data_IF_909234625455
#
_entry.id   IF_909234625455
#
_cell.length_a   1.000
_cell.length_b   1.000
_cell.length_c   1.000
_cell.angle_alpha   90.00
_cell.angle_beta   90.00
_cell.angle_gamma   90.00
#
_symmetry.space_group_name_H-M   'P 1'
#
loop_
_entity.id
_entity.type
_entity.pdbx_description
1 polymer ?
#
# COMPACT_ATOMS: atom_id res chain seq x y z
N UNK A 1 0.27 -12.92 6.75
CA UNK A 1 0.64 -11.87 6.03
C UNK A 1 0.78 -10.60 6.79
N UNK A 2 1.66 -10.05 6.97
CA UNK A 2 1.30 -7.94 7.43
C UNK A 2 1.68 -7.23 6.66
N UNK A 3 0.66 -6.47 6.18
CA UNK A 3 0.51 -5.60 4.99
C UNK A 3 -0.25 -4.34 5.42
N UNK A 4 0.63 -3.42 4.85
CA UNK A 4 1.02 -1.85 5.65
C UNK A 4 0.72 -0.95 3.99
N UNK A 5 -0.08 -0.14 4.19
CA UNK A 5 -0.71 0.63 2.54
C UNK A 5 -0.44 2.21 3.28
N UNK A 6 0.82 2.47 2.77
CA UNK A 6 0.80 4.34 2.60
C UNK A 6 -0.04 4.98 1.62
N UNK A 7 -1.03 5.75 2.51
CA UNK A 7 -1.85 6.67 1.19
C UNK A 7 -2.32 7.57 1.84
N UNK A 8 -3.11 8.17 1.05
CA UNK A 8 -3.32 9.87 1.26
C UNK A 8 -5.25 10.16 0.83
N UNK A 9 -5.43 11.18 1.47
CA UNK A 9 -6.76 11.60 1.80
C UNK A 9 -6.91 12.16 -0.09
N UNK A 10 -8.57 11.41 -0.59
CA UNK A 10 -8.89 11.51 -1.93
C UNK A 10 -8.06 10.71 -2.99
N UNK A 11 -7.12 9.44 -2.60
CA UNK A 11 -6.88 9.06 -3.31
C UNK A 11 -7.40 7.75 -4.05
N UNK A 12 -8.01 7.15 -5.04
CA UNK A 12 -8.78 6.36 -5.71
C UNK A 12 -8.07 5.22 -5.32
N UNK A 13 -7.09 4.90 -6.01
CA UNK A 13 -6.05 4.04 -6.26
C UNK A 13 -5.86 3.11 -4.37
N UNK A 14 -5.70 4.27 -3.44
CA UNK A 14 -5.69 4.12 -1.94
C UNK A 14 -6.71 2.83 -1.65
N UNK A 15 -7.73 3.72 -2.12
CA UNK A 15 -9.44 3.11 -1.61
C UNK A 15 -9.43 1.61 -2.05
N UNK A 16 -9.19 1.22 -3.38
CA UNK A 16 -8.73 0.00 -4.02
C UNK A 16 -7.96 -0.93 -3.59
N UNK A 17 -6.72 -0.76 -3.33
CA UNK A 17 -6.04 -1.60 -2.03
C UNK A 17 -6.49 -2.07 -0.98
N UNK A 18 -6.79 -1.28 -0.43
CA UNK A 18 -7.73 -1.43 0.84
C UNK A 18 -8.98 -2.29 0.61
N UNK A 19 -9.54 -1.97 -0.23
CA UNK A 19 -10.53 -3.11 -0.65
C UNK A 19 -9.97 -4.29 -0.90
N UNK A 20 -8.82 -4.13 -1.86
CA UNK A 20 -8.64 -5.68 -2.08
C UNK A 20 -8.54 -6.70 -0.75
N UNK A 21 -7.77 -6.06 -0.14
CA UNK A 21 -6.72 -6.68 1.08
C UNK A 21 -8.20 -7.29 1.96
N UNK A 22 -9.04 -6.20 1.94
CA UNK A 22 -10.04 -6.49 2.82
C UNK A 22 -11.41 -7.84 2.18
N UNK A 23 -11.37 -7.58 1.11
CA UNK A 23 -12.14 -8.73 0.06
C UNK A 23 -11.32 -10.22 0.51
N UNK A 24 -10.09 -10.11 0.55
CA UNK A 24 -9.73 -11.28 0.88
C UNK A 24 -8.89 -11.69 2.61
N UNK A 25 -10.00 -11.00 3.33
CA UNK A 25 -9.74 -11.28 4.93
C UNK A 25 -7.43 -10.96 5.36
N UNK A 26 -7.13 -10.19 3.91
CA UNK A 26 -6.06 -9.86 4.39
C UNK A 26 -6.10 -8.59 5.71
N UNK A 27 -5.65 -8.80 6.77
CA UNK A 27 -5.05 -7.27 7.72
C UNK A 27 -4.36 -6.76 7.28
N UNK A 28 -4.16 -5.57 7.29
CA UNK A 28 -3.76 -4.12 6.71
C UNK A 28 -3.47 -3.07 7.64
N UNK A 29 -2.97 -2.52 8.10
CA UNK A 29 -2.31 -1.02 8.58
C UNK A 29 -2.26 -0.19 8.01
N UNK A 30 -2.57 1.21 7.58
CA UNK A 30 -2.85 1.99 6.86
C UNK A 30 -2.05 3.33 7.94
N UNK A 31 -0.99 4.45 6.72
CA UNK A 31 -0.65 5.30 7.38
C UNK A 31 -0.87 6.32 5.98
N UNK A 32 -1.11 7.54 6.54
CA UNK A 32 -1.47 7.85 5.78
C UNK A 32 -0.92 9.28 5.92
N UNK A 33 -0.36 10.23 5.02
CA UNK A 33 0.04 11.46 4.69
C UNK A 33 -0.38 12.47 5.28
N UNK A 34 0.69 13.26 6.08
CA UNK A 34 0.01 14.47 6.78
C UNK A 34 0.14 14.18 8.47
N UNK A 35 -0.36 12.66 9.15
CA UNK A 35 -1.23 12.21 9.55
C UNK A 35 -0.18 11.30 10.24
N UNK A 36 0.64 10.60 9.49
CA UNK A 36 1.20 9.24 10.06
C UNK A 36 2.86 9.21 9.62
N UNK A 37 2.75 10.13 8.66
CA UNK A 37 4.32 10.42 7.62
C UNK A 37 4.33 11.95 6.85
N UNK A 38 5.56 12.41 6.40
CA UNK A 38 5.31 13.48 5.73
C UNK A 38 5.85 13.05 4.49
N UNK A 39 5.43 14.22 3.75
CA UNK A 39 6.28 13.30 2.17
C UNK A 39 7.51 13.22 2.01
N UNK A 40 8.56 13.99 2.86
CA UNK A 40 9.73 13.76 2.81
C UNK A 40 10.03 12.47 3.41
N UNK A 41 9.52 12.11 4.46
CA UNK A 41 9.74 10.49 4.66
C UNK A 41 9.06 9.85 3.85
N UNK A 42 8.10 10.02 2.98
CA UNK A 42 7.43 8.97 1.95
C UNK A 42 8.26 9.15 1.41
N UNK A 43 9.06 10.02 0.85
CA UNK A 43 10.10 10.11 -0.08
C UNK A 43 11.53 9.14 -0.46
N UNK A 44 11.59 9.94 0.93
CA UNK A 44 13.29 8.89 1.56
C UNK A 44 12.66 7.53 1.59
N UNK A 45 11.79 6.89 1.59
CA UNK A 45 11.50 5.66 1.89
C UNK A 45 11.27 4.79 0.78
N UNK A 46 10.45 5.49 -0.45
CA UNK A 46 10.07 4.75 -1.61
C UNK A 46 10.47 5.58 -3.05
N UNK A 47 11.33 6.79 -2.84
CA UNK A 47 12.13 7.57 -3.94
C UNK A 47 11.28 9.00 -3.91
N UNK A 48 11.62 9.91 -4.54
CA UNK A 48 11.19 10.80 -5.07
C UNK A 48 10.56 10.87 -6.19
N UNK A 49 9.67 11.33 -6.19
CA UNK A 49 8.55 10.94 -7.02
C UNK A 49 7.25 10.15 -6.92
N UNK A 50 7.66 8.50 -6.02
CA UNK A 50 6.95 8.07 -5.66
C UNK A 50 5.19 8.13 -6.01
N UNK A 51 4.12 7.68 -6.05
CA UNK A 51 3.17 8.14 -6.18
C UNK A 51 2.32 6.89 -5.25
N UNK A 52 0.88 7.50 -5.06
CA UNK A 52 0.38 6.73 -3.91
C UNK A 52 -0.64 5.72 -4.69
N UNK A 53 -1.14 4.86 -3.95
CA UNK A 53 -0.27 4.12 -2.87
C UNK A 53 0.85 3.38 -2.81
N UNK A 54 1.35 3.37 -1.28
CA UNK A 54 3.21 2.17 -1.77
C UNK A 54 2.31 1.51 -0.42
N UNK A 55 2.67 -0.10 -1.25
CA UNK A 55 2.11 -1.32 -0.06
C UNK A 55 3.57 -1.80 0.51
N UNK A 56 3.65 -2.07 1.54
CA UNK A 56 4.54 -3.42 1.90
C UNK A 56 3.91 -4.39 2.09
N UNK A 57 4.32 -5.68 2.44
CA UNK A 57 3.84 -6.77 2.66
C UNK A 57 5.05 -7.48 3.25
N UNK A 58 4.61 -8.24 5.07
CA UNK A 58 6.03 -8.54 5.61
C UNK A 58 7.32 -7.92 5.20
N UNK A 59 6.93 -6.97 5.41
CA UNK A 59 8.44 -5.69 5.35
C UNK A 59 9.28 -5.64 4.32
N UNK A 60 8.31 -6.17 2.91
CA UNK A 60 8.82 -6.49 1.68
C UNK A 60 8.45 -5.45 1.06
N UNK A 61 8.74 -4.29 0.26
CA UNK A 61 8.67 -3.04 -0.67
C UNK A 61 7.47 -3.60 -2.09
N UNK A 62 6.67 -4.04 -2.17
CA UNK A 62 4.97 -4.18 -3.32
C UNK A 62 5.50 -3.61 -4.32
N UNK A 63 4.83 -1.94 -3.82
CA UNK A 63 4.85 -1.10 -5.06
C UNK A 63 3.31 -0.78 -4.58
N UNK A 64 2.60 -0.55 -6.12
CA UNK A 64 0.83 0.21 -5.83
C UNK A 64 0.56 -0.58 -5.90
N UNK A 65 -1.33 -0.44 -6.38
CA UNK A 65 -2.45 -1.04 -6.76
C UNK A 65 -1.89 -2.30 -7.57
N UNK A 66 -1.68 -2.18 -8.58
CA UNK A 66 -1.04 -3.34 -10.11
C UNK A 66 -0.12 -4.31 -9.30
N UNK A 67 0.92 -3.82 -8.28
CA UNK A 67 1.76 -4.66 -8.35
C UNK A 67 1.20 -5.07 -7.11
N UNK A 68 0.88 -4.62 -6.21
CA UNK A 68 -0.22 -5.59 -5.30
C UNK A 68 -0.83 -6.75 -5.66
N UNK A 69 -1.66 -6.16 -6.66
CA UNK A 69 -2.61 -7.27 -7.21
C UNK A 69 -1.95 -8.64 -7.79
N UNK A 70 -0.87 -8.18 -8.15
CA UNK A 70 -0.31 -9.72 -9.48
C UNK A 70 0.43 -10.16 -7.71
N UNK A 71 0.91 -9.46 -7.13
CA UNK A 71 1.55 -10.24 -5.89
C UNK A 71 0.87 -11.19 -4.96
N UNK A 72 -0.52 -10.69 -5.04
CA UNK A 72 -1.72 -11.72 -4.03
C UNK A 72 -2.46 -12.80 -5.36
N UNK A 73 -2.36 -12.52 -6.31
CA UNK A 73 -2.84 -13.66 -7.67
C UNK A 73 -1.28 -14.63 -7.86
N UNK A 74 0.09 -13.99 -7.57
CA UNK A 74 1.26 -15.03 -8.01
C UNK A 74 1.49 -15.90 -6.51
N UNK A 75 0.82 -15.61 -5.34
CA UNK A 75 0.61 -15.91 -4.02
C UNK A 75 -1.01 -16.89 -3.95
N UNK A 76 -2.02 -16.86 -5.35
CA UNK A 76 -2.68 -17.61 -5.05
C UNK A 76 -3.86 -17.27 -4.28
N UNK A 77 -4.11 -15.87 -3.59
CA UNK A 77 -5.09 -15.36 -2.57
C UNK A 77 -6.27 -14.97 -3.51
N UNK A 78 -6.02 -14.46 -4.79
CA UNK A 78 -6.97 -13.89 -5.93
C UNK A 78 -7.26 -15.06 -6.58
#
# INVERSE_FOLDING_TARGET
MKAVVYSRDGCQWCDRVKSLFESIDVQYLEYKLDKNFTRDQFYNEFETGATFPQVTIDNQHIGGCKETLRYLQGKNLL
#
